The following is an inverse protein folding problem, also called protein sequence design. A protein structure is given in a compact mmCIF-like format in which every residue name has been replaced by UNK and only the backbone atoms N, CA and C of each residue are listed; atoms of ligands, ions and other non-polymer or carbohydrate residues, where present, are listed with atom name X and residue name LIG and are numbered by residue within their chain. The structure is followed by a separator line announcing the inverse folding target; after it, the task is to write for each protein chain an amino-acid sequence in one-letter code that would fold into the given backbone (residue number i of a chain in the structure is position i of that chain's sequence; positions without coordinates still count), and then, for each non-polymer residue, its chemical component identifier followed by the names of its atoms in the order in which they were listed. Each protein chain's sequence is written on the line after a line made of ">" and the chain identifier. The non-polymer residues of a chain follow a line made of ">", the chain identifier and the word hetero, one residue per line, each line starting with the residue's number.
data_IF_178872654223
#
_entry.id   IF_178872654223
#
_cell.length_a   1.000
_cell.length_b   1.000
_cell.length_c   1.000
_cell.angle_alpha   90.00
_cell.angle_beta   90.00
_cell.angle_gamma   90.00
#
_symmetry.space_group_name_H-M   'P 1'
#
loop_
_entity.id
_entity.type
_entity.pdbx_description
1 polymer ?
#
# COMPACT_ATOMS: atom_id res chain seq x y z
N UNK A 1 27.11 -1.40 -49.24
CA UNK A 1 27.20 -1.67 -47.61
C UNK A 1 25.77 -1.92 -47.40
N UNK A 2 25.14 -3.15 -47.07
CA UNK A 2 23.79 -3.43 -47.42
C UNK A 2 23.14 -3.35 -45.42
N UNK A 3 21.76 -2.18 -45.73
CA UNK A 3 20.91 -2.15 -44.93
C UNK A 3 20.22 -4.05 -44.33
N UNK A 4 20.47 -5.25 -45.18
CA UNK A 4 20.42 -6.34 -44.94
C UNK A 4 21.02 -7.03 -44.17
N UNK A 5 22.21 -6.50 -44.01
CA UNK A 5 23.04 -7.01 -42.68
C UNK A 5 22.90 -6.59 -40.96
N UNK A 6 22.21 -5.34 -40.97
CA UNK A 6 21.97 -4.64 -39.98
C UNK A 6 20.60 -5.12 -39.75
N UNK A 7 19.65 -5.68 -40.08
CA UNK A 7 18.37 -6.40 -39.73
C UNK A 7 18.42 -7.82 -38.92
N UNK A 8 19.74 -8.38 -38.92
CA UNK A 8 19.90 -9.89 -38.45
C UNK A 8 20.42 -9.44 -36.74
N UNK A 9 20.91 -8.63 -37.25
CA UNK A 9 22.18 -7.98 -36.09
C UNK A 9 21.02 -7.24 -35.11
N UNK A 10 20.11 -6.20 -35.55
CA UNK A 10 19.32 -5.78 -34.49
C UNK A 10 17.93 -6.82 -34.03
N UNK A 11 17.93 -7.51 -34.37
CA UNK A 11 16.98 -8.88 -34.18
C UNK A 11 17.67 -9.70 -33.10
N UNK A 12 18.91 -10.02 -33.22
CA UNK A 12 19.85 -11.16 -32.64
C UNK A 12 19.77 -10.35 -31.15
N UNK A 13 20.57 -8.97 -31.22
CA UNK A 13 20.84 -8.19 -30.28
C UNK A 13 18.80 -8.00 -28.84
N UNK A 14 18.11 -7.83 -30.09
CA UNK A 14 16.85 -7.17 -29.70
C UNK A 14 16.57 -9.35 -28.96
N UNK A 15 16.57 -9.93 -29.17
CA UNK A 15 16.35 -12.00 -28.73
C UNK A 15 17.36 -11.38 -27.67
N UNK A 16 18.63 -11.43 -27.67
CA UNK A 16 19.27 -11.26 -26.46
C UNK A 16 18.93 -10.50 -25.33
N UNK A 17 18.38 -9.13 -25.55
CA UNK A 17 17.96 -8.20 -24.93
C UNK A 17 16.36 -8.93 -24.09
N UNK A 18 15.88 -9.40 -24.60
CA UNK A 18 14.60 -10.12 -24.63
C UNK A 18 15.12 -10.93 -23.26
N UNK A 19 15.97 -11.77 -23.71
CA UNK A 19 15.79 -13.36 -22.75
C UNK A 19 16.92 -12.75 -21.67
N UNK A 20 17.95 -11.70 -22.07
CA UNK A 20 18.49 -11.33 -20.36
C UNK A 20 17.47 -10.81 -19.69
N UNK A 21 16.32 -10.58 -20.27
CA UNK A 21 15.31 -9.19 -19.05
C UNK A 21 14.39 -10.58 -18.55
N UNK A 22 13.85 -11.50 -19.27
CA UNK A 22 13.08 -12.64 -18.95
C UNK A 22 13.55 -13.23 -17.66
N UNK A 23 15.35 -13.73 -17.85
CA UNK A 23 15.63 -14.37 -17.01
C UNK A 23 16.55 -13.58 -15.85
N UNK A 24 16.03 -11.92 -16.14
CA UNK A 24 16.81 -11.20 -15.35
C UNK A 24 15.79 -11.34 -14.25
N UNK A 25 14.01 -11.01 -14.69
CA UNK A 25 12.80 -10.98 -14.08
C UNK A 25 12.36 -12.26 -13.40
N UNK A 26 12.74 -13.83 -13.85
CA UNK A 26 12.17 -14.71 -13.37
C UNK A 26 13.13 -15.01 -12.82
N UNK A 27 14.33 -15.08 -12.32
CA UNK A 27 15.30 -15.36 -11.25
C UNK A 27 15.48 -14.35 -10.47
N UNK A 28 14.39 -13.01 -10.25
CA UNK A 28 14.06 -12.22 -9.03
C UNK A 28 12.65 -12.64 -8.44
N UNK A 29 13.11 -12.67 -7.39
CA UNK A 29 11.62 -12.74 -6.35
C UNK A 29 11.49 -11.46 -5.60
N UNK A 30 10.76 -11.38 -5.49
CA UNK A 30 10.03 -10.13 -4.63
C UNK A 30 10.73 -9.93 -2.91
N UNK A 31 11.36 -10.78 -2.43
CA UNK A 31 12.08 -11.34 -1.65
C UNK A 31 13.56 -10.54 -1.77
N UNK A 32 14.03 -10.29 -2.32
CA UNK A 32 15.15 -9.43 -3.32
C UNK A 32 15.79 -8.29 -2.98
N UNK A 33 14.19 -7.49 -3.34
CA UNK A 33 13.76 -6.03 -3.02
C UNK A 33 13.90 -5.56 -1.68
N UNK A 34 13.53 -6.32 -0.76
CA UNK A 34 13.57 -6.27 0.40
C UNK A 34 14.73 -6.52 1.78
N UNK A 35 15.69 -7.41 0.55
CA UNK A 35 16.78 -8.61 1.39
C UNK A 35 17.61 -7.69 2.18
N UNK A 36 17.65 -6.52 2.46
CA UNK A 36 18.73 -4.98 2.97
C UNK A 36 17.95 -4.84 4.01
N UNK A 37 16.10 -4.93 4.10
CA UNK A 37 15.06 -3.87 4.93
C UNK A 37 15.15 -4.49 6.18
N UNK A 38 14.87 -3.74 7.43
CA UNK A 38 15.06 -3.82 8.59
C UNK A 38 13.96 -5.19 8.72
N UNK A 39 14.00 -6.26 10.01
CA UNK A 39 13.07 -7.23 10.48
C UNK A 39 11.86 -6.17 11.61
N UNK A 40 10.58 -6.68 10.67
CA UNK A 40 9.51 -5.36 11.72
C UNK A 40 9.18 -6.32 13.01
N UNK A 41 8.92 -5.45 13.65
CA UNK A 41 8.78 -5.81 15.50
C UNK A 41 7.01 -6.47 15.89
N UNK A 42 6.78 -7.39 16.45
CA UNK A 42 5.38 -7.84 17.02
C UNK A 42 4.52 -6.49 16.90
N UNK A 43 4.93 -5.78 17.76
CA UNK A 43 4.49 -4.51 18.26
C UNK A 43 3.54 -3.57 16.46
N UNK A 44 4.65 -3.54 16.24
CA UNK A 44 3.70 -2.99 14.43
C UNK A 44 3.32 -3.42 13.61
N UNK A 45 3.66 -4.83 13.40
CA UNK A 45 2.56 -5.93 12.88
C UNK A 45 1.30 -6.04 13.32
N UNK A 46 1.41 -6.13 14.37
CA UNK A 46 -0.52 -6.46 15.35
C UNK A 46 -1.43 -6.48 14.64
N UNK A 47 -1.45 -4.60 14.33
CA UNK A 47 -2.81 -4.36 13.60
C UNK A 47 -3.10 -4.95 11.80
N UNK A 48 -2.11 -5.67 10.98
CA UNK A 48 -2.47 -5.96 10.33
C UNK A 48 -3.23 -7.27 10.00
N UNK A 49 -2.99 -8.51 10.73
CA UNK A 49 -4.03 -9.62 10.52
C UNK A 49 -5.78 -9.19 10.75
N UNK A 50 -5.60 -8.76 11.98
CA UNK A 50 -7.01 -8.30 12.22
C UNK A 50 -7.56 -7.17 11.18
N UNK A 51 -6.77 -6.19 10.51
CA UNK A 51 -7.45 -5.14 9.52
C UNK A 51 -7.62 -6.02 8.36
N UNK A 52 -7.02 -7.15 7.83
CA UNK A 52 -7.42 -8.00 7.00
C UNK A 52 -8.61 -8.89 6.94
N UNK A 53 -8.73 -9.12 8.23
CA UNK A 53 -9.86 -9.75 8.60
C UNK A 53 -11.20 -8.95 8.57
N UNK A 54 -11.20 -7.15 9.47
CA UNK A 54 -12.07 -6.67 8.64
C UNK A 54 -12.48 -6.17 7.39
N UNK A 55 -11.44 -6.01 6.72
CA UNK A 55 -11.52 -5.96 5.32
C UNK A 55 -12.41 -6.82 4.56
N UNK A 56 -12.05 -8.43 4.60
CA UNK A 56 -12.69 -9.39 4.33
C UNK A 56 -13.85 -9.23 4.91
N UNK A 57 -14.82 -8.61 5.68
CA UNK A 57 -15.65 -9.03 6.56
C UNK A 57 -16.58 -8.07 5.28
N UNK A 58 -15.98 -6.62 4.75
CA UNK A 58 -16.92 -6.37 4.10
C UNK A 58 -17.37 -6.91 2.62
N UNK A 59 -16.67 -7.88 2.14
CA UNK A 59 -17.40 -9.06 0.76
C UNK A 59 -17.87 -9.99 1.41
N UNK A 60 -18.47 -9.86 2.65
CA UNK A 60 -19.66 -10.64 3.43
C UNK A 60 -20.87 -10.24 3.05
N UNK A 61 -21.95 -11.32 2.38
CA UNK A 61 -23.38 -10.35 2.30
C UNK A 61 -23.72 -9.80 3.68
N UNK A 62 -24.17 -10.87 4.45
CA UNK A 62 -24.15 -11.12 5.53
C UNK A 62 -23.15 -11.33 6.74
N UNK A 63 -23.25 -10.53 7.65
CA UNK A 63 -22.31 -10.51 8.76
C UNK A 63 -22.61 -11.37 10.33
N UNK A 64 -23.99 -11.53 10.06
CA UNK A 64 -24.47 -12.36 11.23
C UNK A 64 -23.89 -14.21 10.67
N UNK A 65 -24.39 -14.31 9.54
CA UNK A 65 -24.14 -15.46 8.71
C UNK A 65 -22.97 -15.41 7.75
N UNK A 66 -21.70 -15.78 8.23
CA UNK A 66 -20.99 -15.02 6.83
C UNK A 66 -20.48 -16.49 6.30
N UNK A 67 -20.39 -16.08 4.62
CA UNK A 67 -20.12 -17.78 4.01
C UNK A 67 -18.40 -18.10 3.97
N UNK A 68 -18.01 -17.24 3.92
CA UNK A 68 -16.35 -17.27 3.75
C UNK A 68 -15.46 -16.77 4.77
N UNK A 69 -15.84 -17.14 6.43
CA UNK A 69 -15.23 -17.07 7.12
C UNK A 69 -13.47 -17.23 7.12
N UNK A 70 -12.82 -16.13 7.13
CA UNK A 70 -11.38 -17.11 7.28
C UNK A 70 -10.68 -18.14 8.53
N UNK A 71 -9.46 -18.54 8.36
CA UNK A 71 -9.21 -19.61 9.60
C UNK A 71 -9.57 -18.53 10.96
N UNK A 72 -10.11 -19.17 11.83
CA UNK A 72 -10.40 -18.40 13.50
C UNK A 72 -12.11 -17.46 13.33
N UNK A 73 -11.83 -17.10 12.21
CA UNK A 73 -12.89 -16.27 12.45
C UNK A 73 -13.01 -14.82 11.63
N UNK A 74 -13.77 -13.69 11.56
CA UNK A 74 -13.57 -11.95 11.79
C UNK A 74 -13.11 -11.74 12.51
N UNK A 75 -13.24 -12.51 13.96
CA UNK A 75 -12.87 -11.69 14.77
C UNK A 75 -13.37 -10.15 15.50
N UNK A 76 -14.88 -9.74 14.87
CA UNK A 76 -15.48 -8.87 15.34
C UNK A 76 -16.79 -8.63 15.50
N UNK A 77 -17.50 -7.86 15.75
CA UNK A 77 -18.62 -8.09 16.49
C UNK A 77 -19.77 -7.32 15.95
N UNK A 78 -20.35 -7.97 14.98
CA UNK A 78 -21.42 -7.57 14.05
C UNK A 78 -22.35 -6.37 15.02
N UNK A 79 -22.35 -6.02 16.17
CA UNK A 79 -23.25 -5.05 17.07
C UNK A 79 -22.21 -3.78 16.78
N UNK A 80 -21.03 -3.68 16.48
CA UNK A 80 -20.15 -2.87 16.92
C UNK A 80 -19.69 -2.04 15.50
N UNK A 81 -20.58 -2.31 14.22
CA UNK A 81 -20.41 -2.25 13.13
C UNK A 81 -21.58 -0.86 12.96
N UNK A 82 -20.85 0.32 12.87
CA UNK A 82 -21.97 2.05 12.73
C UNK A 82 -22.41 1.46 11.62
N UNK A 83 -21.73 1.48 10.46
CA UNK A 83 -22.49 1.32 8.95
C UNK A 83 -21.41 0.60 8.57
N UNK A 84 -22.44 0.51 7.06
CA UNK A 84 -22.12 -0.29 5.76
C UNK A 84 -22.39 -0.05 4.96
N UNK A 85 -21.74 0.47 3.61
CA UNK A 85 -21.52 0.71 2.14
C UNK A 85 -21.75 -0.47 1.16
N UNK A 86 -22.78 -0.50 0.59
CA UNK A 86 -22.81 -1.41 -0.42
C UNK A 86 -22.20 -0.46 -1.84
N UNK A 87 -22.44 -1.32 -3.02
CA UNK A 87 -21.91 -0.22 -4.61
C UNK A 87 -22.92 0.14 -4.83
N UNK A 88 -24.65 -0.25 -4.22
CA UNK A 88 -25.71 0.52 -4.02
C UNK A 88 -25.55 1.68 -3.41
N UNK A 89 -25.49 1.69 -2.67
CA UNK A 89 -25.09 2.93 -1.48
C UNK A 89 -24.29 3.85 -1.69
N UNK A 90 -23.22 3.14 -2.40
CA UNK A 90 -22.20 4.52 -3.23
C UNK A 90 -22.53 4.72 -4.72
N UNK A 91 -23.29 4.58 -5.36
CA UNK A 91 -23.68 4.21 -6.24
C UNK A 91 -22.15 4.54 -7.30
N UNK A 92 -21.72 3.56 -7.33
CA UNK A 92 -20.33 3.33 -7.70
C UNK A 92 -19.08 4.37 -7.99
N UNK A 93 -19.70 5.26 -6.76
CA UNK A 93 -18.56 6.33 -6.60
C UNK A 93 -16.93 5.91 -5.62
N UNK A 94 -17.30 5.14 -4.82
CA UNK A 94 -16.43 4.42 -3.92
C UNK A 94 -16.77 2.87 -4.00
N UNK A 95 -15.40 1.84 -3.81
CA UNK A 95 -15.86 0.23 -3.31
C UNK A 95 -16.75 0.60 -1.92
N UNK A 96 -17.40 -0.83 -2.14
CA UNK A 96 -18.24 -1.19 -0.63
C UNK A 96 -16.91 -0.56 0.53
N UNK A 97 -17.82 -0.25 1.65
CA UNK A 97 -16.75 -0.01 2.77
C UNK A 97 -17.61 0.03 4.51
N UNK A 98 -17.53 -0.52 5.09
CA UNK A 98 -17.83 -0.39 7.05
C UNK A 98 -16.90 0.61 7.24
N UNK A 99 -17.90 0.98 8.49
CA UNK A 99 -16.94 1.81 9.82
C UNK A 99 -17.12 1.03 10.73
N UNK A 100 -16.33 0.21 11.36
CA UNK A 100 -16.20 -0.26 12.85
C UNK A 100 -15.60 -0.05 13.86
N UNK A 101 -16.17 -0.25 15.42
CA UNK A 101 -15.92 0.75 16.38
C UNK A 101 -15.05 -0.75 16.87
N UNK A 102 -13.99 -0.80 17.01
CA UNK A 102 -12.38 -1.71 17.79
C UNK A 102 -12.55 -0.78 19.22
N UNK A 103 -13.24 -1.65 20.30
CA UNK A 103 -13.52 -1.00 21.15
C UNK A 103 -12.09 -1.67 22.36
N UNK A 104 -11.61 -2.95 21.75
CA UNK A 104 -10.39 -3.46 22.12
C UNK A 104 -8.91 -2.84 22.04
N UNK A 105 -8.73 -2.46 20.40
CA UNK A 105 -7.73 -1.58 20.67
C UNK A 105 -8.03 -0.07 20.61
N UNK A 106 -9.15 0.23 21.46
CA UNK A 106 -9.47 1.57 21.03
C UNK A 106 -9.62 2.53 19.90
N UNK A 107 -10.08 1.93 18.70
CA UNK A 107 -9.78 2.32 17.41
C UNK A 107 -11.32 2.28 16.34
N UNK A 108 -11.60 3.29 15.27
CA UNK A 108 -12.48 3.86 14.45
C UNK A 108 -12.20 3.23 13.23
N UNK A 109 -12.71 2.22 12.67
CA UNK A 109 -12.28 1.43 11.68
C UNK A 109 -12.92 1.64 10.38
N UNK A 110 -12.52 2.35 9.36
CA UNK A 110 -12.62 2.82 7.88
C UNK A 110 -12.18 1.45 7.65
N UNK A 111 -12.99 -0.04 6.79
CA UNK A 111 -12.39 -1.02 6.24
C UNK A 111 -12.90 -0.67 4.87
N UNK A 112 -12.43 -0.47 3.55
CA UNK A 112 -12.52 -0.50 2.55
C UNK A 112 -12.24 -1.67 1.69
N UNK A 113 -13.34 -2.34 0.87
CA UNK A 113 -13.52 -3.13 -0.17
C UNK A 113 -12.14 -3.03 -1.43
N UNK A 114 -11.90 -4.53 -1.79
CA UNK A 114 -10.84 -4.00 -3.55
C UNK A 114 -11.98 -4.05 -4.44
N UNK A 115 -11.21 -4.29 -5.71
CA UNK A 115 -11.85 -4.53 -6.98
C UNK A 115 -12.90 -5.62 -6.99
N UNK A 116 -14.15 -5.17 -7.54
CA UNK A 116 -14.67 -6.05 -8.20
C UNK A 116 -14.89 -6.30 -9.39
N UNK A 117 -14.76 -7.73 -10.01
CA UNK A 117 -14.84 -7.56 -11.71
C UNK A 117 -16.12 -7.87 -12.53
N UNK A 118 -17.48 -7.81 -11.38
CA UNK A 118 -18.84 -7.96 -11.91
C UNK A 118 -18.78 -6.12 -12.11
N UNK A 119 -18.29 -5.20 -11.16
CA UNK A 119 -18.84 -3.78 -10.95
C UNK A 119 -17.60 -3.18 -11.86
N UNK A 120 -18.72 -2.44 -13.51
CA UNK A 120 -18.66 -1.13 -14.09
C UNK A 120 -17.52 0.08 -14.03
N UNK A 121 -18.20 0.30 -12.42
CA UNK A 121 -17.06 1.34 -11.53
C UNK A 121 -16.03 1.60 -11.20
N UNK A 122 -15.97 0.21 -10.78
CA UNK A 122 -14.43 -0.50 -9.98
C UNK A 122 -13.38 -0.09 -11.43
N UNK A 123 -13.75 -0.31 -12.84
CA UNK A 123 -12.96 -0.15 -13.57
C UNK A 123 -12.91 1.10 -14.06
N UNK A 124 -14.12 2.11 -14.26
CA UNK A 124 -13.94 3.61 -14.37
C UNK A 124 -12.95 4.10 -13.27
N UNK A 125 -12.75 4.29 -12.36
CA UNK A 125 -12.25 4.14 -11.78
C UNK A 125 -10.91 4.68 -11.13
N UNK A 126 -10.15 2.97 -11.51
CA UNK A 126 -9.06 2.96 -11.72
C UNK A 126 -8.49 3.51 -13.45
N UNK A 127 -9.25 3.90 -14.09
CA UNK A 127 -9.29 3.97 -15.53
C UNK A 127 -9.30 5.37 -15.33
N UNK A 128 -10.06 6.16 -14.34
CA UNK A 128 -10.02 7.59 -14.17
C UNK A 128 -8.30 8.36 -13.89
N UNK A 129 -7.60 7.71 -14.60
CA UNK A 129 -5.80 8.66 -14.49
C UNK A 129 -5.44 9.28 -15.86
N UNK A 130 -6.45 9.05 -16.67
CA UNK A 130 -5.84 8.81 -18.28
C UNK A 130 -5.83 11.16 -18.09
N UNK A 131 -4.46 11.10 -18.78
CA UNK A 131 -4.10 12.18 -18.84
C UNK A 131 -2.98 13.15 -17.46
N UNK A 132 -2.71 12.11 -16.39
CA UNK A 132 -2.33 12.49 -15.28
C UNK A 132 -2.18 13.64 -14.29
N UNK A 133 -2.33 12.94 -12.89
CA UNK A 133 -1.78 13.56 -11.90
C UNK A 133 -2.17 14.58 -11.38
N UNK A 134 -3.07 14.42 -10.43
CA UNK A 134 -3.90 15.02 -9.79
C UNK A 134 -2.95 15.98 -8.76
N UNK A 135 -2.50 17.46 -8.96
CA UNK A 135 -1.88 17.49 -7.74
C UNK A 135 -2.61 18.21 -6.26
N UNK A 136 -2.00 17.32 -5.45
CA UNK A 136 -2.60 17.81 -4.09
C UNK A 136 -0.79 17.36 -3.00
N UNK A 137 -1.45 18.52 -2.16
CA UNK A 137 0.00 18.54 -0.91
C UNK A 137 1.14 18.87 -1.81
N UNK A 138 1.52 19.78 -3.11
CA UNK A 138 2.52 19.56 -3.35
C UNK A 138 3.71 18.28 -3.97
N UNK A 139 2.34 17.45 -4.35
CA UNK A 139 2.62 16.36 -4.80
C UNK A 139 1.51 16.05 -5.97
N UNK A 140 1.57 14.11 -6.50
CA UNK A 140 0.70 14.09 -7.37
C UNK A 140 -0.02 12.67 -6.89
N UNK A 141 -1.40 12.20 -7.63
CA UNK A 141 -2.22 11.70 -7.11
C UNK A 141 -3.03 10.77 -8.32
N UNK A 142 -3.37 9.64 -7.57
CA UNK A 142 -4.22 8.86 -8.72
C UNK A 142 -5.27 9.31 -8.36
N UNK A 143 -6.40 10.06 -10.07
CA UNK A 143 -7.39 11.20 -9.64
C UNK A 143 -8.45 10.23 -9.21
N UNK A 144 -8.84 8.90 -9.98
CA UNK A 144 -10.32 8.59 -9.66
C UNK A 144 -9.89 7.65 -8.15
N UNK A 145 -9.03 7.47 -7.68
CA UNK A 145 -9.32 7.09 -5.70
C UNK A 145 -9.33 8.30 -5.22
N UNK A 146 -8.62 9.18 -6.15
CA UNK A 146 -8.86 10.75 -5.00
C UNK A 146 -10.67 11.02 -4.81
N UNK A 147 -10.94 11.26 -5.87
CA UNK A 147 -12.16 11.43 -5.57
C UNK A 147 -13.21 10.54 -5.36
N UNK A 148 -12.92 9.20 -5.26
CA UNK A 148 -13.82 8.18 -4.14
C UNK A 148 -13.08 8.34 -2.79
N UNK A 149 -11.65 8.82 -2.53
CA UNK A 149 -11.90 9.41 -1.11
C UNK A 149 -12.50 10.19 -0.76
N UNK A 150 -12.50 11.60 -1.62
CA UNK A 150 -13.36 12.97 -1.21
C UNK A 150 -14.84 12.56 -1.11
N UNK A 151 -15.65 11.86 -1.91
CA UNK A 151 -16.71 11.31 -1.68
C UNK A 151 -17.41 10.31 -0.63
N UNK A 152 -16.46 9.27 -0.01
CA UNK A 152 -16.12 8.72 1.13
C UNK A 152 -16.43 9.56 2.62
N UNK A 153 -15.13 10.56 2.79
CA UNK A 153 -15.26 11.61 3.46
C UNK A 153 -16.66 12.70 3.24
N UNK A 154 -16.99 13.14 2.43
CA UNK A 154 -18.29 13.94 2.24
C UNK A 154 -19.28 13.02 2.80
N UNK A 155 -19.17 11.79 2.39
CA UNK A 155 -20.36 11.03 3.23
C UNK A 155 -21.02 10.96 4.45
N UNK A 156 -19.44 10.52 4.73
CA UNK A 156 -19.25 9.98 5.97
C UNK A 156 -18.78 10.89 7.48
N UNK A 157 -18.70 12.13 7.12
CA UNK A 157 -17.91 13.30 7.57
C UNK A 157 -18.58 13.61 9.10
N UNK A 158 -20.01 13.44 9.09
CA UNK A 158 -20.88 13.90 10.16
C UNK A 158 -20.15 12.15 11.12
N UNK A 159 -20.76 11.24 10.43
CA UNK A 159 -20.40 9.78 11.24
C UNK A 159 -19.15 10.37 11.99
N UNK A 160 -18.17 10.10 11.54
CA UNK A 160 -16.78 10.12 11.47
C UNK A 160 -16.40 11.21 12.94
N UNK A 161 -17.33 12.46 12.62
CA UNK A 161 -16.99 13.32 12.95
C UNK A 161 -17.73 13.07 14.47
N UNK A 162 -18.81 12.60 15.08
CA UNK A 162 -19.49 12.22 15.67
C UNK A 162 -18.90 11.11 17.10
N UNK A 163 -18.44 10.10 15.92
CA UNK A 163 -17.64 9.07 16.54
C UNK A 163 -16.59 9.27 17.41
N UNK A 164 -15.33 10.60 16.71
CA UNK A 164 -14.37 11.51 17.22
C UNK A 164 -14.45 12.21 18.49
N UNK A 165 -16.24 12.52 18.63
CA UNK A 165 -16.23 13.31 19.53
C UNK A 165 -16.76 12.49 20.58
N UNK A 166 -17.20 11.28 20.60
CA UNK A 166 -17.91 10.46 21.53
C UNK A 166 -16.51 9.31 21.99
N UNK A 167 -15.55 9.25 20.84
CA UNK A 167 -13.94 8.79 21.85
C UNK A 167 -13.19 10.10 21.48
N UNK A 168 -12.84 10.52 22.11
CA UNK A 168 -11.79 11.72 22.07
C UNK A 168 -10.27 10.65 22.24
N UNK A 169 -10.04 9.37 22.79
CA UNK A 169 -9.02 8.79 23.00
C UNK A 169 -8.90 7.93 21.73
N UNK A 170 -9.89 7.48 21.03
CA UNK A 170 -9.85 6.50 19.87
C UNK A 170 -8.90 6.86 18.70
N UNK A 171 -7.82 6.11 18.00
CA UNK A 171 -7.54 6.23 16.95
C UNK A 171 -8.50 6.58 15.61
N UNK A 172 -8.39 7.23 14.44
CA UNK A 172 -9.05 6.49 13.13
C UNK A 172 -7.88 5.81 12.26
N UNK A 173 -8.00 4.82 11.96
CA UNK A 173 -7.64 3.98 11.14
C UNK A 173 -8.51 3.90 9.90
N UNK A 174 -7.87 4.13 8.77
CA UNK A 174 -8.98 3.77 7.72
C UNK A 174 -7.66 2.05 6.91
N UNK A 175 -8.58 1.24 6.44
CA UNK A 175 -7.65 0.19 5.96
C UNK A 175 -8.02 -0.85 4.48
N UNK A 176 -7.81 -0.84 3.84
CA UNK A 176 -8.04 -1.39 2.48
C UNK A 176 -6.97 -1.96 1.42
N UNK A 177 -7.63 -3.06 0.86
CA UNK A 177 -7.03 -3.76 -0.08
C UNK A 177 -7.33 -3.53 -1.83
N UNK A 178 -6.05 -3.62 -2.48
CA UNK A 178 -6.26 -3.40 -3.21
C UNK A 178 -6.42 -1.80 -4.08
N UNK A 179 -8.01 -2.52 -4.94
CA UNK A 179 -8.09 -0.86 -5.33
C UNK A 179 -8.58 -0.67 -4.05
N UNK A 180 -9.27 -0.56 -2.97
CA UNK A 180 -9.53 0.06 -1.70
C UNK A 180 -8.42 0.58 -0.70
N UNK A 181 -7.41 -0.35 -1.28
CA UNK A 181 -5.84 0.23 -0.33
C UNK A 181 -5.55 1.48 -1.04
N UNK A 182 -5.85 1.90 -2.26
CA UNK A 182 -5.66 3.11 -2.88
C UNK A 182 -6.30 4.02 -2.07
N UNK A 183 -8.03 4.28 -1.74
CA UNK A 183 -8.92 5.29 -1.52
C UNK A 183 -8.78 4.81 0.04
N UNK A 184 -8.08 3.97 0.65
CA UNK A 184 -7.90 4.55 1.73
C UNK A 184 -6.63 5.50 1.85
N UNK A 185 -5.58 5.40 1.19
CA UNK A 185 -4.85 5.58 1.10
C UNK A 185 -4.72 7.37 0.69
N UNK A 186 -5.70 7.76 -0.10
CA UNK A 186 -6.31 9.10 -0.10
C UNK A 186 -6.85 9.13 0.93
N UNK A 187 -7.83 8.91 1.18
CA UNK A 187 -8.96 9.08 2.90
C UNK A 187 -7.73 9.99 3.87
N UNK A 188 -6.49 8.70 3.93
CA UNK A 188 -5.25 9.25 5.23
C UNK A 188 -5.05 10.40 4.95
N UNK A 189 -4.72 11.27 3.84
CA UNK A 189 -3.79 12.17 3.17
C UNK A 189 -5.65 13.29 3.24
N UNK A 190 -6.40 12.98 3.21
CA UNK A 190 -7.64 14.03 3.14
C UNK A 190 -7.82 13.92 4.64
N UNK A 191 -7.51 13.11 5.64
CA UNK A 191 -7.92 12.85 7.04
C UNK A 191 -6.92 14.22 8.09
N UNK A 192 -5.92 14.21 7.24
CA UNK A 192 -4.78 14.64 8.04
C UNK A 192 -4.64 16.29 7.25
N UNK A 193 -4.85 16.48 5.87
CA UNK A 193 -4.90 17.57 5.64
C UNK A 193 -6.63 18.27 5.76
N UNK A 194 -7.50 17.77 6.12
CA UNK A 194 -8.65 19.02 6.13
C UNK A 194 -9.10 17.83 7.55
N UNK A 195 -7.83 18.48 8.30
CA UNK A 195 -8.82 17.90 10.14
C UNK A 195 -9.69 18.27 10.40
N UNK A 196 -9.61 20.16 10.44
CA UNK A 196 -10.82 20.82 10.89
C UNK A 196 -11.90 19.94 10.54
N UNK A 197 -12.60 19.10 9.37
CA UNK A 197 -13.81 18.68 8.85
C UNK A 197 -14.13 17.72 9.99
N UNK A 198 -13.02 17.31 10.76
CA UNK A 198 -13.12 15.95 11.84
C UNK A 198 -12.85 15.89 13.53
N UNK A 199 -13.18 17.14 13.38
CA UNK A 199 -13.30 17.69 14.94
C UNK A 199 -11.69 18.25 15.26
N UNK A 200 -11.13 18.15 14.30
CA UNK A 200 -9.45 18.69 14.46
C UNK A 200 -8.52 17.88 15.42
N UNK A 201 -8.66 15.81 14.60
CA UNK A 201 -8.05 15.09 14.84
C UNK A 201 -6.52 15.45 14.68
N UNK A 202 -5.90 14.96 16.00
CA UNK A 202 -4.48 14.92 16.06
C UNK A 202 -3.70 13.78 14.87
N UNK A 203 -2.77 14.30 13.87
CA UNK A 203 -1.92 13.68 13.05
C UNK A 203 -1.51 12.34 13.35
N UNK A 204 -1.09 12.35 14.32
CA UNK A 204 -0.56 10.81 14.87
C UNK A 204 -1.69 9.65 15.52
N UNK A 205 -2.98 10.35 15.91
CA UNK A 205 -4.49 9.25 15.85
C UNK A 205 -4.50 8.56 14.21
N UNK A 206 -4.37 9.78 13.16
CA UNK A 206 -4.53 9.08 11.60
C UNK A 206 -3.67 8.51 11.18
N UNK A 207 -3.86 6.84 11.26
CA UNK A 207 -3.42 5.71 10.53
C UNK A 207 -3.94 5.31 9.02
N UNK A 208 -2.83 4.49 8.57
CA UNK A 208 -4.00 3.49 6.85
C UNK A 208 -2.94 2.46 7.08
N UNK A 209 -3.45 1.32 6.32
CA UNK A 209 -3.32 0.09 6.32
C UNK A 209 -3.43 0.18 4.80
N UNK A 210 -2.66 0.20 3.93
CA UNK A 210 -2.90 0.22 2.93
C UNK A 210 -2.07 -1.07 2.32
N UNK A 211 -3.38 -2.38 2.11
CA UNK A 211 -2.97 -4.14 2.02
C UNK A 211 -3.08 -4.17 -0.04
N UNK A 212 -2.09 -4.95 -0.21
CA UNK A 212 -1.43 -4.81 -1.45
C UNK A 212 -1.64 -3.63 -2.30
N UNK A 213 -1.11 -2.51 -2.21
CA UNK A 213 -1.23 -1.53 -2.65
C UNK A 213 -1.51 -1.20 -4.37
N UNK A 214 -1.95 -0.43 -4.96
CA UNK A 214 -1.75 0.16 -5.92
C UNK A 214 -1.02 1.55 -5.95
N UNK A 215 -0.37 1.90 -6.81
CA UNK A 215 0.59 2.79 -6.91
C UNK A 215 -0.50 4.36 -7.17
N UNK A 216 -0.31 5.00 -6.13
CA UNK A 216 -1.53 5.78 -5.53
C UNK A 216 -1.29 7.45 -5.86
N UNK A 217 0.16 7.57 -5.59
CA UNK A 217 0.76 8.84 -5.03
C UNK A 217 2.65 9.16 -5.37
N UNK A 218 3.02 10.20 -5.71
CA UNK A 218 4.46 10.36 -5.84
C UNK A 218 4.98 10.42 -4.67
N UNK A 219 5.94 9.71 -5.53
CA UNK A 219 7.30 9.81 -4.06
C UNK A 219 7.53 10.21 -2.92
N UNK A 220 7.40 11.45 -3.25
CA UNK A 220 7.41 12.68 -2.01
C UNK A 220 6.23 12.52 -1.03
N UNK A 221 5.14 12.31 -1.69
CA UNK A 221 3.94 12.19 -0.75
C UNK A 221 4.22 10.66 -0.03
N UNK A 222 4.42 9.65 -0.41
CA UNK A 222 4.59 8.34 -0.07
C UNK A 222 5.45 8.82 1.44
N UNK A 223 6.72 9.09 1.21
CA UNK A 223 7.68 9.74 2.48
C UNK A 223 7.01 10.69 2.86
N UNK A 224 6.82 12.03 2.82
CA UNK A 224 5.66 12.20 3.70
C UNK A 224 4.65 12.02 4.51
N UNK A 225 3.87 10.60 3.99
CA UNK A 225 2.68 10.15 5.07
C UNK A 225 3.45 8.94 5.06
N UNK A 226 4.74 8.58 5.36
CA UNK A 226 5.53 6.88 5.92
C UNK A 226 5.06 7.17 7.48
N UNK A 227 4.87 8.17 8.26
CA UNK A 227 4.49 8.06 9.71
C UNK A 227 2.75 7.58 9.61
N UNK A 228 1.91 7.73 8.63
CA UNK A 228 0.52 7.78 8.58
C UNK A 228 0.00 6.62 8.11
N UNK A 229 0.71 6.41 7.45
CA UNK A 229 0.32 5.31 5.70
C UNK A 229 1.04 3.95 6.29
N UNK A 230 0.85 2.82 5.92
CA UNK A 230 1.54 1.41 6.05
C UNK A 230 1.24 0.27 5.11
N UNK A 231 1.94 0.25 3.78
CA UNK A 231 1.78 -0.29 2.90
C UNK A 231 1.90 -2.09 3.47
N UNK A 232 1.11 -3.03 2.89
CA UNK A 232 1.36 -4.49 3.18
C UNK A 232 1.47 -4.79 1.96
N UNK A 233 2.43 -6.02 1.63
CA UNK A 233 2.34 -6.37 0.50
C UNK A 233 3.02 -7.88 0.78
N UNK A 234 2.89 -9.13 0.07
CA UNK A 234 2.94 -10.25 0.44
C UNK A 234 3.71 -10.72 -0.91
N UNK A 235 5.17 -11.17 -0.55
CA UNK A 235 6.17 -11.68 -1.95
C UNK A 235 5.64 -11.12 -3.20
N UNK A 236 5.68 -11.47 -3.93
CA UNK A 236 5.40 -11.25 -5.89
C UNK A 236 4.72 -10.39 -6.13
N UNK A 237 3.84 -9.84 -5.30
CA UNK A 237 2.54 -9.18 -5.94
C UNK A 237 2.53 -7.61 -6.72
N UNK A 238 1.93 -8.00 -7.69
CA UNK A 238 2.13 -7.32 -8.86
C UNK A 238 1.76 -5.75 -8.91
N UNK A 239 0.92 -5.77 -8.04
CA UNK A 239 -0.28 -4.25 -7.63
C UNK A 239 0.66 -2.86 -7.64
N UNK A 240 1.55 -3.57 -6.62
CA UNK A 240 2.64 -2.39 -6.21
C UNK A 240 3.71 -2.07 -7.24
N UNK A 241 4.25 -3.02 -8.24
CA UNK A 241 4.90 -2.82 -8.91
C UNK A 241 4.92 -2.84 -10.34
N UNK A 242 3.67 -2.56 -10.00
CA UNK A 242 3.66 -2.02 -12.26
C UNK A 242 2.95 -0.63 -12.31
N UNK A 243 3.33 0.05 -13.21
CA UNK A 243 2.98 1.59 -13.67
C UNK A 243 1.85 1.70 -14.32
N UNK A 244 1.41 0.64 -15.14
CA UNK A 244 0.45 0.51 -16.37
C UNK A 244 -0.77 0.81 -15.65
N UNK A 245 -1.52 1.55 -16.33
CA UNK A 245 -3.37 1.28 -16.56
C UNK A 245 -3.94 -0.04 -16.05
N UNK A 246 -4.72 -0.34 -15.66
CA UNK A 246 -4.70 -2.06 -14.90
C UNK A 246 -5.62 -2.58 -16.78
N UNK A 247 -6.22 -1.63 -17.31
CA UNK A 247 -6.89 -1.47 -18.96
C UNK A 247 -5.96 -2.94 -19.04
N UNK A 248 -4.29 -2.67 -19.76
CA UNK A 248 -3.46 -3.34 -20.06
C UNK A 248 -3.27 -4.39 -19.68
N UNK A 249 -3.39 -4.74 -18.00
CA UNK A 249 -3.24 -6.05 -17.79
C UNK A 249 -4.48 -6.91 -17.67
N UNK A 250 -5.76 -6.49 -17.91
CA UNK A 250 -6.35 -7.31 -18.30
C UNK A 250 -6.59 -7.53 -20.05
N UNK A 251 -6.14 -6.50 -20.28
CA UNK A 251 -5.91 -7.13 -22.35
C UNK A 251 -4.35 -7.83 -22.43
N UNK A 252 -3.52 -8.06 -21.85
CA UNK A 252 -2.52 -9.08 -21.19
C UNK A 252 -2.70 -10.17 -20.92
N UNK A 253 -3.66 -10.49 -20.47
CA UNK A 253 -4.35 -12.34 -20.55
C UNK A 253 -4.71 -12.74 -21.63
N UNK A 254 -4.35 -11.93 -22.99
CA UNK A 254 -4.73 -12.14 -24.35
C UNK A 254 -3.83 -12.09 -25.21
N UNK A 255 -2.87 -11.16 -25.04
CA UNK A 255 -1.14 -10.92 -25.98
C UNK A 255 -0.41 -10.77 -24.99
N UNK A 256 0.09 -11.62 -23.71
CA UNK A 256 1.28 -11.66 -23.25
C UNK A 256 2.70 -11.61 -23.68
N UNK A 257 3.19 -12.46 -24.66
CA UNK A 257 4.30 -12.37 -25.35
C UNK A 257 4.54 -11.31 -26.38
N UNK A 258 3.59 -10.04 -26.70
CA UNK A 258 4.22 -9.06 -27.74
C UNK A 258 4.16 -7.66 -26.83
N UNK A 259 3.24 -7.65 -26.02
CA UNK A 259 3.24 -6.51 -25.14
C UNK A 259 4.40 -6.08 -24.23
N UNK A 260 4.38 -7.76 -23.63
CA UNK A 260 5.64 -7.48 -22.55
C UNK A 260 6.89 -7.67 -23.40
N UNK A 261 7.31 -7.84 -24.35
CA UNK A 261 8.83 -7.29 -25.42
C UNK A 261 8.58 -6.07 -25.44
N UNK A 262 7.57 -5.32 -26.12
CA UNK A 262 8.08 -3.85 -26.49
C UNK A 262 8.15 -2.83 -25.02
N UNK A 263 7.32 -3.34 -24.20
CA UNK A 263 7.15 -2.50 -22.94
C UNK A 263 8.64 -2.84 -22.11
N UNK A 264 9.15 -4.31 -21.76
CA UNK A 264 10.23 -4.86 -21.48
C UNK A 264 11.46 -4.02 -21.72
N UNK A 265 11.27 -3.44 -23.05
CA UNK A 265 12.49 -3.07 -23.42
C UNK A 265 12.48 -1.64 -23.41
N UNK A 266 11.10 -0.86 -23.00
CA UNK A 266 11.21 0.39 -22.58
C UNK A 266 11.32 0.70 -21.22
N UNK A 267 11.22 -0.45 -20.42
CA UNK A 267 11.51 -0.22 -19.08
C UNK A 267 12.80 -0.83 -18.26
N UNK A 268 13.56 -1.68 -19.06
CA UNK A 268 14.65 -2.14 -19.39
C UNK A 268 15.60 -0.47 -19.62
N UNK A 269 15.42 -0.22 -20.21
CA UNK A 269 16.54 1.32 -20.77
C UNK A 269 16.02 2.40 -20.23
N UNK A 270 14.96 2.50 -19.69
CA UNK A 270 14.93 3.58 -19.15
C UNK A 270 15.66 3.76 -17.60
N UNK A 271 16.03 4.75 -17.63
CA UNK A 271 17.24 4.96 -16.51
C UNK A 271 16.45 5.50 -14.88
N UNK A 272 17.12 4.74 -13.61
CA UNK A 272 16.45 5.36 -12.77
C UNK A 272 16.27 6.57 -12.39
N UNK A 273 17.51 7.64 -12.68
CA UNK A 273 17.53 8.92 -13.10
C UNK A 273 15.98 9.16 -13.31
N UNK A 274 15.58 9.18 -15.04
CA UNK A 274 14.61 9.35 -15.33
C UNK A 274 13.46 9.12 -15.21
N UNK A 275 13.37 8.09 -14.22
CA UNK A 275 12.10 7.14 -13.15
C UNK A 275 11.83 8.06 -12.19
N UNK A 276 13.19 8.53 -11.31
CA UNK A 276 13.02 9.38 -9.66
C UNK A 276 12.56 10.78 -9.89
N UNK A 277 13.31 11.30 -11.22
CA UNK A 277 13.16 12.77 -12.03
C UNK A 277 11.46 13.01 -12.60
N UNK A 278 10.64 12.04 -13.18
CA UNK A 278 9.49 12.09 -13.15
C UNK A 278 8.16 12.39 -11.51
N UNK A 279 8.31 13.65 -11.74
CA UNK A 279 7.44 14.26 -10.64
C UNK A 279 5.95 12.96 -10.53
N UNK A 280 5.54 12.93 -11.71
CA UNK A 280 4.50 13.01 -12.17
C UNK A 280 4.29 11.13 -11.73
N UNK A 281 5.20 10.35 -11.97
CA UNK A 281 5.16 8.90 -11.73
C UNK A 281 4.46 8.62 -10.27
N UNK A 282 3.92 7.60 -9.93
CA UNK A 282 3.09 7.15 -8.71
C UNK A 282 3.60 5.59 -8.10
N UNK A 283 3.94 5.65 -6.96
CA UNK A 283 4.41 4.58 -6.05
C UNK A 283 3.70 4.12 -5.26
N UNK A 284 3.69 2.89 -4.43
CA UNK A 284 3.06 2.53 -3.28
C UNK A 284 3.24 3.46 -2.23
N UNK A 285 2.17 3.49 -1.31
CA UNK A 285 2.22 4.75 -0.17
C UNK A 285 2.70 4.33 1.07
N UNK A 286 3.96 6.00 1.42
CA UNK A 286 3.85 5.14 2.92
C UNK A 286 4.97 4.38 3.16
N UNK A 287 5.08 3.78 4.27
CA UNK A 287 6.13 2.71 4.24
C UNK A 287 5.78 1.39 4.26
N UNK A 288 6.79 0.53 3.97
CA UNK A 288 6.18 -0.68 3.86
C UNK A 288 6.74 -1.59 4.52
N UNK A 289 5.84 -2.68 4.58
CA UNK A 289 6.23 -4.04 4.97
C UNK A 289 5.74 -5.12 3.81
N UNK A 290 6.48 -5.87 4.04
CA UNK A 290 6.96 -7.18 3.02
C UNK A 290 6.99 -8.46 3.55
N UNK A 291 6.19 -9.45 3.50
CA UNK A 291 5.87 -10.33 3.90
C UNK A 291 6.30 -11.03 2.79
N UNK A 292 7.54 -12.43 3.52
CA UNK A 292 8.55 -13.42 3.00
C UNK A 292 8.35 -14.70 2.86
N UNK A 293 7.40 -15.31 2.34
CA UNK A 293 7.27 -16.57 2.78
C UNK A 293 8.45 -17.57 1.85
N UNK A 294 8.73 -16.62 0.22
CA UNK A 294 9.74 -17.68 -0.49
C UNK A 294 10.92 -17.55 -0.49
N UNK A 295 11.44 -17.74 -1.53
CA UNK A 295 13.12 -17.68 -1.53
C UNK A 295 13.36 -18.07 -3.21
N UNK A 296 14.30 -17.86 -3.43
CA UNK A 296 14.65 -17.98 -5.08
C UNK A 296 15.20 -19.33 -5.27
N UNK A 297 15.08 -19.86 -6.48
CA UNK A 297 15.90 -21.54 -6.31
C UNK A 297 15.95 -22.53 -5.09
N UNK A 298 14.65 -22.01 -4.74
CA UNK A 298 14.37 -23.46 -3.19
C UNK A 298 12.70 -23.58 -3.40
N UNK A 299 12.56 -25.21 -3.52
CA UNK A 299 10.85 -25.60 -3.71
C UNK A 299 10.83 -25.66 -2.31
N UNK A 300 8.98 -25.15 -1.67
CA UNK A 300 8.06 -24.71 -0.63
C UNK A 300 8.41 -23.33 0.04
N UNK A 301 7.23 -22.98 0.54
CA UNK A 301 6.74 -22.13 1.73
C UNK A 301 7.61 -22.37 3.07
N UNK A 302 8.55 -21.22 3.26
CA UNK A 302 9.00 -21.07 4.83
C UNK A 302 8.27 -20.28 5.66
N UNK A 303 9.21 -20.10 6.93
CA UNK A 303 7.76 -19.11 8.11
C UNK A 303 8.30 -17.82 7.44
N UNK A 304 7.14 -17.05 7.30
CA UNK A 304 7.27 -15.86 6.90
C UNK A 304 7.70 -14.62 7.73
N UNK A 305 9.02 -14.24 6.88
CA UNK A 305 9.54 -12.90 7.47
C UNK A 305 9.16 -11.74 7.08
N UNK A 306 8.45 -10.92 7.94
CA UNK A 306 8.13 -9.52 7.62
C UNK A 306 9.50 -8.67 7.84
N UNK A 307 9.67 -7.88 6.79
CA UNK A 307 10.31 -6.71 6.89
C UNK A 307 10.13 -4.93 6.39
N UNK A 308 10.50 -4.41 6.72
CA UNK A 308 9.84 -2.80 6.49
C UNK A 308 10.95 -2.00 6.32
N UNK A 309 10.75 -1.03 5.52
CA UNK A 309 11.31 0.02 5.32
C UNK A 309 10.73 1.00 4.99
N UNK A 310 11.06 2.31 4.51
CA UNK A 310 11.00 3.31 3.51
C UNK A 310 11.71 3.63 2.43
N UNK A 311 11.72 2.94 1.35
CA UNK A 311 12.12 2.82 0.50
C UNK A 311 12.46 3.99 -0.43
N UNK A 312 13.39 4.63 -0.65
CA UNK A 312 13.81 5.64 -1.56
C UNK A 312 14.73 4.97 -3.07
N UNK A 313 16.02 4.47 -2.38
CA UNK A 313 16.63 3.20 -3.46
C UNK A 313 15.39 2.18 -3.56
N UNK A 314 15.83 1.35 -4.22
CA UNK A 314 15.13 0.03 -4.87
C UNK A 314 13.99 0.39 -4.63
N UNK A 315 12.65 0.97 -4.84
CA UNK A 315 11.69 1.28 -4.24
C UNK A 315 10.42 0.48 -4.50
N UNK A 316 10.55 -1.03 -4.46
CA UNK A 316 9.85 -1.77 -4.64
C UNK A 316 8.97 -1.59 -6.32
N UNK A 317 9.42 -0.83 -6.93
CA UNK A 317 8.78 -1.35 -8.31
C UNK A 317 9.18 -2.01 -8.98
N UNK A 318 10.12 -2.77 -9.07
CA UNK A 318 10.36 -3.71 -10.03
C UNK A 318 9.59 -4.78 -10.26
N UNK A 319 8.73 -5.04 -11.31
CA UNK A 319 8.02 -6.08 -12.11
C UNK A 319 8.88 -7.50 -11.98
N UNK A 320 8.33 -8.54 -10.87
CA UNK A 320 8.64 -9.82 -10.94
C UNK A 320 7.25 -10.59 -11.69
N UNK A 321 8.14 -11.33 -12.41
CA UNK A 321 6.91 -12.41 -13.22
C UNK A 321 7.12 -13.80 -11.97
N UNK A 322 6.25 -14.35 -11.62
CA UNK A 322 6.01 -14.78 -10.61
C UNK A 322 4.11 -15.96 -11.01
N UNK A 323 3.94 -17.32 -11.30
CA UNK A 323 3.10 -17.80 -11.39
C UNK A 323 2.09 -17.51 -10.04
N UNK A 324 2.48 -16.97 -8.75
CA UNK A 324 1.75 -17.34 -7.78
C UNK A 324 1.09 -15.27 -7.84
N UNK A 325 1.91 -14.64 -8.35
CA UNK A 325 1.45 -13.15 -8.09
C UNK A 325 -0.28 -12.58 -7.76
N UNK A 326 -1.14 -13.25 -8.49
CA UNK A 326 -2.56 -13.22 -8.16
C UNK A 326 -2.97 -14.12 -6.70
N UNK A 327 -1.97 -15.20 -6.29
CA UNK A 327 -2.70 -15.36 -4.88
C UNK A 327 -1.97 -14.56 -3.90
N UNK A 328 -0.47 -14.31 -4.33
CA UNK A 328 0.23 -12.92 -3.65
C UNK A 328 -0.54 -11.97 -3.41
N UNK A 329 -1.66 -11.48 -4.10
CA UNK A 329 -2.24 -10.56 -4.17
C UNK A 329 -3.20 -10.59 -3.45
N UNK A 330 -4.25 -11.66 -2.98
CA UNK A 330 -5.26 -12.45 -2.42
C UNK A 330 -5.22 -11.77 -0.84
N UNK A 331 -6.15 -11.01 -0.29
CA UNK A 331 -6.18 -10.55 1.11
C UNK A 331 -6.23 -11.83 1.82
N UNK A 332 -6.86 -12.95 1.12
CA UNK A 332 -6.92 -14.53 2.05
C UNK A 332 -5.35 -14.59 2.75
N UNK A 333 -4.72 -14.70 1.56
CA UNK A 333 -3.19 -15.66 1.75
C UNK A 333 -2.14 -14.28 2.54
N UNK A 334 -2.48 -12.80 2.26
CA UNK A 334 -1.97 -12.02 3.20
C UNK A 334 -2.24 -12.15 4.86
N UNK A 335 -3.71 -12.34 4.77
CA UNK A 335 -4.13 -12.37 6.48
C UNK A 335 -3.96 -13.22 6.91
N UNK A 336 -3.31 -14.77 6.02
CA UNK A 336 -2.93 -15.82 6.65
C UNK A 336 -1.74 -15.56 7.13
N UNK A 337 -0.49 -15.08 6.05
CA UNK A 337 0.65 -15.10 6.17
C UNK A 337 1.24 -14.15 6.91
N UNK A 338 0.36 -13.10 7.27
CA UNK A 338 0.53 -12.09 8.53
C UNK A 338 0.36 -12.70 9.68
N UNK A 339 -0.67 -13.40 9.82
CA UNK A 339 -0.79 -14.30 11.10
C UNK A 339 -0.05 -15.19 11.54
N UNK A 340 0.35 -16.09 10.36
CA UNK A 340 1.38 -16.82 10.97
C UNK A 340 2.60 -16.21 11.19
N UNK A 341 3.02 -14.87 10.25
CA UNK A 341 3.97 -14.27 10.73
C UNK A 341 4.23 -13.02 12.64
N UNK A 342 3.37 -12.82 12.25
CA UNK A 342 3.05 -12.25 13.70
C UNK A 342 3.25 -13.84 15.28
N UNK A 343 2.54 -14.46 15.05
CA UNK A 343 2.70 -15.48 15.59
C UNK A 343 4.16 -16.17 16.16
N UNK A 344 5.00 -16.23 15.11
CA UNK A 344 5.90 -16.44 15.06
C UNK A 344 7.16 -15.21 16.03
N UNK A 345 6.92 -14.26 15.53
CA UNK A 345 7.74 -13.21 16.14
C UNK A 345 6.83 -13.06 17.70
N UNK A 346 5.76 -13.20 18.38
CA UNK A 346 5.41 -13.40 19.53
C UNK A 346 6.09 -14.44 20.09
N UNK A 347 5.89 -15.69 19.38
CA UNK A 347 7.06 -16.77 19.86
C UNK A 347 8.21 -16.30 19.74
N UNK A 348 8.90 -16.17 19.29
CA UNK A 348 10.08 -15.36 19.10
C UNK A 348 10.86 -14.30 20.68
N UNK A 349 9.68 -13.24 20.55
CA UNK A 349 9.81 -12.35 21.83
C UNK A 349 9.85 -12.64 23.22
N UNK A 350 9.26 -14.09 23.40
CA UNK A 350 8.60 -14.77 24.73
C UNK A 350 9.72 -15.38 24.78
N UNK A 351 10.69 -15.98 23.80
CA UNK A 351 11.66 -16.75 23.65
C UNK A 351 12.74 -16.37 24.03
N UNK A 352 13.13 -14.98 24.40
CA UNK A 352 14.34 -13.89 24.04
C UNK A 352 13.88 -13.07 25.64
N UNK A 353 13.51 -13.44 26.80
CA UNK A 353 12.44 -12.64 27.86
C UNK A 353 13.41 -11.24 28.60
N UNK A 354 13.55 -10.24 28.77
CA UNK A 354 13.69 -9.37 29.64
C UNK A 354 11.86 -8.73 30.32
N UNK A 355 11.21 -8.06 31.24
CA UNK A 355 9.99 -8.34 31.70
C UNK A 355 9.30 -7.14 31.40
N UNK A 356 7.94 -7.93 31.00
CA UNK A 356 6.77 -6.56 30.60
C UNK A 356 6.45 -5.47 30.97
N UNK A 357 7.47 -4.86 31.58
CA UNK A 357 7.23 -3.40 32.49
C UNK A 357 7.57 -2.79 31.11
N UNK A 358 8.07 -2.59 29.99
CA UNK A 358 8.34 -2.00 29.32
C UNK A 358 8.04 -2.05 27.60
N UNK A 359 6.31 -2.28 27.90
CA UNK A 359 5.86 -2.07 26.33
C UNK A 359 5.56 -0.34 26.26
N UNK A 360 5.17 0.74 26.80
CA UNK A 360 5.23 2.38 26.50
C UNK A 360 6.94 2.43 26.23
N UNK A 361 7.60 2.20 26.92
CA UNK A 361 8.97 2.75 26.41
C UNK A 361 9.41 1.77 24.85
N UNK A 362 8.91 0.90 24.72
CA UNK A 362 9.17 0.01 23.60
C UNK A 362 8.03 1.00 22.12
N UNK A 363 6.72 1.49 22.65
CA UNK A 363 6.49 2.03 21.53
C UNK A 363 6.80 3.51 21.30
N UNK A 364 7.33 4.11 22.19
CA UNK A 364 7.74 5.25 22.22
C UNK A 364 8.90 5.26 21.09
N UNK A 365 10.14 4.13 21.54
CA UNK A 365 11.19 3.57 21.04
C UNK A 365 10.95 3.94 18.88
N UNK A 366 10.20 2.82 18.96
CA UNK A 366 9.84 2.38 17.63
C UNK A 366 9.45 3.65 17.19
N UNK A 367 8.15 5.08 17.51
CA UNK A 367 8.04 6.23 16.99
C UNK A 367 9.07 6.75 16.91
N UNK A 368 10.33 6.90 17.89
CA UNK A 368 11.55 7.85 17.56
C UNK A 368 12.12 7.35 16.68
N UNK A 369 12.37 6.09 16.12
CA UNK A 369 12.89 4.62 15.20
C UNK A 369 12.87 5.12 13.51
N UNK A 370 11.30 5.23 13.71
CA UNK A 370 10.59 5.55 12.45
C UNK A 370 10.15 6.92 12.13
N UNK A 371 11.14 7.86 12.93
CA UNK A 371 10.63 9.45 12.69
C UNK A 371 11.90 9.69 12.37
N UNK A 372 13.15 9.14 12.70
CA UNK A 372 14.31 9.21 11.99
C UNK A 372 14.76 8.49 10.66
N UNK A 373 14.20 7.28 10.56
CA UNK A 373 14.30 6.57 9.27
C UNK A 373 13.31 7.25 8.58
N UNK A 374 12.46 8.06 8.81
CA UNK A 374 11.54 8.81 7.71
C UNK A 374 12.19 10.39 7.08
N UNK A 375 13.05 10.92 8.25
CA UNK A 375 13.94 12.38 8.26
C UNK A 375 15.09 11.56 7.15
N UNK A 376 15.65 10.42 7.44
CA UNK A 376 16.56 10.05 6.35
C UNK A 376 16.42 9.96 4.89
N UNK A 377 15.30 9.24 4.95
CA UNK A 377 14.50 9.12 3.86
C UNK A 377 14.26 10.77 2.88
N UNK A 378 13.67 11.73 3.39
CA UNK A 378 13.18 12.53 2.91
C UNK A 378 14.81 13.15 2.39
N UNK A 379 15.90 13.20 3.07
CA UNK A 379 16.96 13.94 3.08
C UNK A 379 17.77 13.30 2.36
N UNK A 380 17.31 11.73 1.79
CA UNK A 380 17.88 11.05 0.96
C UNK A 380 17.36 11.43 -0.67
N UNK A 381 15.81 11.53 -1.09
CA UNK A 381 15.22 12.18 -1.75
C UNK A 381 15.60 13.20 -2.27
N UNK A 382 15.50 14.14 -1.38
CA UNK A 382 16.08 15.29 -1.56
C UNK A 382 17.85 15.64 -2.36
N UNK A 383 18.71 14.55 -2.00
CA UNK A 383 19.79 14.38 -2.55
C UNK A 383 19.78 14.05 -3.88
N UNK A 384 18.67 12.85 -4.36
CA UNK A 384 18.51 12.48 -5.13
C UNK A 384 17.58 13.29 -6.14
N UNK A 385 17.20 14.78 -6.09
CA UNK A 385 16.68 15.38 -6.58
C UNK A 385 15.40 15.05 -7.34
N UNK A 386 14.56 14.06 -6.24
CA UNK A 386 12.89 13.76 -5.94
C UNK A 386 12.13 14.94 -6.37
N UNK A 387 11.62 15.23 -7.26
CA UNK A 387 10.42 16.71 -7.40
C UNK A 387 9.61 16.53 -6.45
N UNK A 388 9.69 18.04 -5.64
CA UNK A 388 8.92 18.23 -4.45
C UNK A 388 9.35 17.61 -3.19
N UNK A 389 10.14 16.84 -3.32
CA UNK A 389 11.23 16.31 -1.87
C UNK A 389 11.86 17.27 -1.15
N UNK A 390 11.06 17.72 0.44
CA UNK A 390 11.31 18.96 0.80
C UNK A 390 12.07 18.11 2.40
N UNK A 391 13.33 18.54 2.58
CA UNK A 391 13.63 17.94 4.03
C UNK A 391 12.77 19.33 5.37
N UNK A 392 12.29 18.35 6.22
CA UNK A 392 11.91 18.98 7.26
C UNK A 392 12.71 19.90 8.05
N UNK A 393 12.83 21.68 7.96
CA UNK A 393 13.91 22.32 8.86
C UNK A 393 13.77 21.84 10.52
N UNK A 394 15.59 21.45 10.60
CA UNK A 394 15.74 20.97 11.85
C UNK A 394 16.13 21.85 13.05
N UNK A 395 15.03 23.26 13.19
CA UNK A 395 14.57 23.97 14.08
C UNK A 395 13.37 23.93 13.40
N UNK A 396 12.34 24.22 14.59
CA UNK A 396 11.04 24.10 15.25
C UNK A 396 10.70 25.38 15.03
N UNK A 397 8.96 25.54 14.54
CA UNK A 397 7.78 27.15 15.23
C UNK A 397 8.12 28.08 14.29
N UNK A 398 7.02 28.51 13.48
CA UNK A 398 6.81 29.55 13.11
C UNK A 398 7.56 29.73 11.42
N UNK A 399 6.76 29.54 10.50
CA UNK A 399 6.25 30.26 9.50
C UNK A 399 4.89 31.21 9.87
N UNK A 400 5.28 32.22 10.25
CA UNK A 400 4.19 33.55 10.12
C UNK A 400 4.70 34.18 8.74
N UNK A 401 3.68 35.00 8.39
CA UNK A 401 3.58 35.63 6.91
C UNK A 401 4.65 35.83 5.82
N UNK A 402 3.65 35.82 4.51
CA UNK A 402 3.27 37.09 3.91
C UNK A 402 2.52 37.09 3.58
N UNK A 403 1.31 38.13 3.19
CA UNK A 403 0.29 38.26 1.91
C UNK A 403 -0.65 37.87 1.15
#
# INVERSE_FOLDING_TARGET
>A
MSLACGIPLLECVYCIGCVRWVIKRCLRTGGHDSETWEIASATEFRPIPRLCRMILAVYEEDLENPLWPPLGGYGMDPQCVVLRRTYEDTQGRSTPYLIYLDHVNSDIVLAVRGFSFAQSSDYAMMLDNTLGKKAYDGGFVHNGLLKAAEWVLESECRVLTELLGKYPKYTLTVAGHSLGSGVAAMLALLFVQKRDMLGCIERKRVRCYAIAPARCMSLSLALRYADVINSVVLQDDFLPRVPTPLEDIFSLLFCLPCILCFRCVKDTFASDYAKITDPRRLYAPGRLYHIVERKAFRCGRYPPVVRTAIPVDGRFDGVVLSCNATSDHSIIWIEKEAQEALNLMIEKEKCMEAPSTQEMSKEETIAREHSEEQTAALQRAVAMQVPYAYSPSVYGTFNMTSV
#
